data_IF_902171669847
#
_entry.id   IF_902171669847
#
_cell.length_a   1.000
_cell.length_b   1.000
_cell.length_c   1.000
_cell.angle_alpha   90.00
_cell.angle_beta   90.00
_cell.angle_gamma   90.00
#
_symmetry.space_group_name_H-M   'P 1'
#
loop_
_entity.id
_entity.type
_entity.pdbx_description
1 polymer ?
#
# COMPACT_ATOMS: atom_id res chain seq x y z
N UNK A 1 25.50 -34.82 4.39
CA UNK A 1 25.77 -33.41 4.44
C UNK A 1 25.36 -32.79 2.66
N UNK A 2 25.50 -33.26 1.57
CA UNK A 2 25.79 -33.05 0.83
C UNK A 2 24.36 -32.39 0.36
N UNK A 3 23.43 -33.29 0.53
CA UNK A 3 21.70 -33.50 -0.22
C UNK A 3 21.17 -32.69 0.30
N UNK A 4 21.89 -32.36 2.06
CA UNK A 4 20.57 -31.27 2.15
C UNK A 4 21.33 -29.76 2.09
N UNK A 5 22.71 -29.66 1.43
CA UNK A 5 23.00 -27.91 1.21
C UNK A 5 22.31 -27.67 -0.22
N UNK A 6 22.15 -29.02 -1.22
CA UNK A 6 21.82 -28.64 -2.40
C UNK A 6 19.93 -28.59 -2.43
N UNK A 7 19.25 -29.22 -1.72
CA UNK A 7 17.78 -28.66 -1.39
C UNK A 7 17.46 -27.70 -0.75
N UNK A 8 18.65 -27.04 0.53
CA UNK A 8 18.41 -25.78 0.68
C UNK A 8 18.08 -24.30 -0.44
N UNK A 9 19.71 -24.81 -1.62
CA UNK A 9 20.19 -24.00 -2.28
C UNK A 9 19.14 -23.79 -3.39
N UNK A 10 18.43 -25.21 -3.67
CA UNK A 10 17.25 -25.09 -4.82
C UNK A 10 15.99 -24.30 -4.24
N UNK A 11 15.44 -24.64 -3.00
CA UNK A 11 14.70 -24.13 -2.38
C UNK A 11 14.73 -22.28 -2.22
N UNK A 12 15.71 -21.57 -2.20
CA UNK A 12 16.42 -20.16 -2.65
C UNK A 12 15.94 -20.12 -3.62
N UNK A 13 16.69 -20.68 -4.81
CA UNK A 13 16.74 -20.26 -6.35
C UNK A 13 15.14 -20.35 -6.67
N UNK A 14 14.02 -21.21 -6.29
CA UNK A 14 12.75 -20.94 -6.34
C UNK A 14 12.12 -19.79 -5.77
N UNK A 15 12.64 -19.52 -4.41
CA UNK A 15 12.68 -18.34 -3.46
C UNK A 15 12.78 -17.03 -4.57
N UNK A 16 14.02 -17.22 -5.41
CA UNK A 16 14.27 -15.66 -6.15
C UNK A 16 13.72 -15.29 -7.36
N UNK A 17 13.08 -16.74 -8.00
CA UNK A 17 12.29 -17.01 -9.27
C UNK A 17 10.98 -16.10 -9.46
N UNK A 18 10.46 -16.54 -7.73
CA UNK A 18 8.83 -16.11 -7.80
C UNK A 18 8.86 -14.59 -7.51
N UNK A 19 9.27 -13.66 -8.77
CA UNK A 19 8.73 -12.34 -8.93
C UNK A 19 7.65 -12.99 -9.65
N UNK A 20 6.69 -12.43 -8.60
CA UNK A 20 5.29 -12.27 -9.44
C UNK A 20 5.41 -10.64 -9.86
N UNK A 21 5.23 -10.74 -11.05
CA UNK A 21 4.84 -9.61 -11.62
C UNK A 21 3.91 -9.31 -11.39
N UNK A 22 3.15 -8.78 -10.41
CA UNK A 22 2.22 -7.91 -10.06
C UNK A 22 2.13 -7.02 -10.96
N UNK A 23 0.50 -7.12 -11.87
CA UNK A 23 0.17 -6.01 -12.63
C UNK A 23 -0.30 -4.99 -11.72
N UNK A 24 0.80 -3.89 -11.48
CA UNK A 24 0.39 -2.85 -10.55
C UNK A 24 -0.97 -2.06 -10.68
N UNK A 25 -1.92 -2.53 -10.28
CA UNK A 25 -2.78 -0.87 -10.41
C UNK A 25 -3.32 -0.42 -9.04
N UNK A 26 -3.69 0.95 -9.21
CA UNK A 26 -4.11 1.85 -7.90
C UNK A 26 -5.50 2.63 -8.39
N UNK A 27 -6.67 2.39 -7.49
CA UNK A 27 -7.26 3.08 -7.79
C UNK A 27 -8.38 3.78 -6.87
N UNK A 28 -8.25 5.12 -7.04
CA UNK A 28 -8.94 6.59 -6.11
C UNK A 28 -10.12 6.52 -6.94
N UNK A 29 -10.81 7.78 -5.53
CA UNK A 29 -11.74 8.09 -5.98
C UNK A 29 -11.91 9.76 -5.87
N UNK A 30 -12.72 10.56 -6.37
CA UNK A 30 -13.07 11.97 -6.48
C UNK A 30 -14.12 12.35 -6.44
N UNK A 31 -14.16 13.54 -6.06
CA UNK A 31 -15.63 14.76 -6.20
C UNK A 31 -15.14 15.72 -6.46
N UNK A 32 -15.30 15.84 -7.71
CA UNK A 32 -15.78 17.62 -8.44
C UNK A 32 -16.73 18.17 -8.17
N UNK A 33 -16.60 19.38 -7.91
CA UNK A 33 -17.72 20.01 -7.32
C UNK A 33 -17.41 21.80 -8.87
N UNK A 34 -18.95 21.44 -9.90
CA UNK A 34 -18.89 22.92 -10.04
C UNK A 34 -20.10 24.12 -9.59
N UNK A 35 -19.79 25.12 -9.79
CA UNK A 35 -21.09 25.87 -9.22
C UNK A 35 -22.24 26.05 -10.15
N UNK A 36 -23.35 26.54 -10.27
CA UNK A 36 -24.33 27.01 -10.87
C UNK A 36 -25.58 25.99 -10.56
N UNK A 37 -26.94 27.16 -10.25
CA UNK A 37 -27.67 26.14 -10.35
C UNK A 37 -28.62 25.27 -11.47
N UNK A 38 -28.05 25.72 -12.48
CA UNK A 38 -28.90 25.33 -13.94
C UNK A 38 -28.48 23.38 -14.45
N UNK A 39 -27.57 22.96 -13.36
CA UNK A 39 -27.05 21.77 -13.80
C UNK A 39 -28.42 20.67 -13.70
N UNK A 40 -29.59 20.40 -13.12
CA UNK A 40 -30.67 19.48 -12.92
C UNK A 40 -31.14 19.31 -13.96
N UNK A 41 -31.09 20.18 -15.14
CA UNK A 41 -31.53 19.92 -16.35
C UNK A 41 -30.50 19.06 -17.02
N UNK A 42 -29.21 19.03 -16.74
CA UNK A 42 -28.54 18.27 -17.52
C UNK A 42 -28.33 16.99 -17.08
N UNK A 43 -28.32 17.11 -15.78
CA UNK A 43 -27.80 15.78 -15.34
C UNK A 43 -29.44 15.36 -15.13
N UNK A 44 -30.32 15.54 -15.51
CA UNK A 44 -31.34 14.73 -15.76
C UNK A 44 -31.65 14.26 -17.11
N UNK A 45 -31.40 14.65 -18.14
CA UNK A 45 -31.76 14.66 -19.45
C UNK A 45 -30.57 14.51 -20.27
N UNK A 46 -29.74 14.60 -19.87
CA UNK A 46 -28.01 14.35 -20.82
C UNK A 46 -27.12 14.31 -19.76
N UNK A 47 -27.45 12.79 -18.70
CA UNK A 47 -26.37 12.66 -18.38
C UNK A 47 -25.07 11.73 -18.53
N UNK A 48 -25.38 11.21 -19.53
CA UNK A 48 -24.43 10.40 -20.78
C UNK A 48 -23.58 11.35 -21.64
N UNK A 49 -24.18 12.40 -21.84
CA UNK A 49 -23.52 13.92 -22.52
C UNK A 49 -22.38 14.46 -21.74
N UNK A 50 -23.08 14.06 -20.56
CA UNK A 50 -21.84 15.26 -19.11
C UNK A 50 -21.10 14.39 -18.97
N UNK A 51 -21.37 13.07 -19.04
CA UNK A 51 -20.35 12.05 -18.58
C UNK A 51 -19.20 11.93 -19.84
N UNK A 52 -19.52 12.02 -20.87
CA UNK A 52 -18.73 11.93 -22.08
C UNK A 52 -17.64 13.53 -22.00
N UNK A 53 -18.22 14.80 -21.55
CA UNK A 53 -17.90 15.79 -21.82
C UNK A 53 -16.90 16.06 -20.46
N UNK A 54 -16.97 15.32 -19.67
CA UNK A 54 -16.36 15.04 -17.93
C UNK A 54 -15.04 14.08 -18.40
N UNK A 55 -15.15 13.35 -18.94
CA UNK A 55 -14.31 12.25 -19.65
C UNK A 55 -13.29 12.97 -20.75
N UNK A 56 -13.78 13.50 -21.55
CA UNK A 56 -13.33 14.38 -22.81
C UNK A 56 -12.02 15.32 -22.15
N UNK A 57 -12.57 16.17 -20.86
CA UNK A 57 -12.12 17.16 -20.41
C UNK A 57 -10.85 16.65 -18.94
N UNK A 58 -10.84 15.93 -18.07
CA UNK A 58 -10.58 15.27 -17.68
C UNK A 58 -9.08 14.09 -18.07
N UNK A 59 -10.00 13.82 -19.22
CA UNK A 59 -8.35 12.80 -19.93
C UNK A 59 -7.59 13.13 -20.72
N UNK A 60 -7.77 14.30 -21.03
CA UNK A 60 -6.61 15.46 -21.50
C UNK A 60 -5.61 15.36 -20.39
N UNK A 61 -5.78 15.36 -18.85
CA UNK A 61 -4.48 15.19 -18.41
C UNK A 61 -4.38 13.78 -18.04
N UNK A 62 -4.96 12.94 -17.44
CA UNK A 62 -4.92 11.68 -16.89
C UNK A 62 -4.26 10.75 -17.85
N UNK A 63 -4.70 10.78 -19.48
CA UNK A 63 -3.99 9.87 -20.53
C UNK A 63 -3.18 9.86 -20.60
N UNK A 64 -1.83 9.16 -20.06
CA UNK A 64 -0.32 9.26 -20.74
C UNK A 64 -0.36 7.94 -21.26
N UNK A 65 0.34 8.26 -22.97
CA UNK A 65 0.82 7.19 -23.81
C UNK A 65 1.33 6.53 -23.05
N UNK A 66 1.70 5.21 -23.33
CA UNK A 66 3.00 4.05 -22.77
C UNK A 66 3.56 4.51 -21.42
N UNK A 67 2.88 4.93 -20.63
CA UNK A 67 2.66 4.68 -19.04
C UNK A 67 1.99 4.04 -18.60
N UNK A 68 1.22 4.07 -17.84
CA UNK A 68 -0.33 3.49 -17.24
C UNK A 68 -1.13 3.46 -18.84
N UNK A 69 -2.54 2.19 -18.20
CA UNK A 69 -3.67 2.38 -18.86
C UNK A 69 -4.42 3.36 -17.68
N UNK A 70 -5.17 4.31 -18.02
CA UNK A 70 -6.60 4.85 -17.80
C UNK A 70 -7.69 4.93 -17.96
N UNK A 71 -8.53 4.72 -16.99
CA UNK A 71 -9.42 4.08 -16.63
C UNK A 71 -10.91 5.27 -15.77
N UNK A 72 -11.43 6.12 -16.27
CA UNK A 72 -12.12 6.92 -15.59
C UNK A 72 -13.71 6.23 -15.39
N UNK A 73 -14.43 6.20 -14.33
CA UNK A 73 -16.22 5.66 -14.04
C UNK A 73 -16.36 6.76 -13.38
N UNK A 74 -17.56 7.36 -13.35
CA UNK A 74 -18.16 7.76 -12.85
C UNK A 74 -19.55 6.54 -11.76
N UNK A 75 -19.00 7.71 -10.46
CA UNK A 75 -20.02 6.56 -9.49
C UNK A 75 -21.54 7.11 -9.12
N UNK A 76 -21.48 8.59 -8.94
CA UNK A 76 -22.70 9.38 -9.45
C UNK A 76 -22.80 10.79 -9.59
N UNK A 77 -23.68 11.40 -10.20
CA UNK A 77 -24.26 12.57 -10.46
C UNK A 77 -25.19 13.43 -9.75
N UNK A 78 -24.99 14.03 -8.57
CA UNK A 78 -25.56 15.15 -7.66
C UNK A 78 -25.78 16.40 -8.06
N UNK A 79 -26.99 16.95 -7.86
CA UNK A 79 -26.93 18.84 -7.99
C UNK A 79 -27.72 18.95 -6.60
N UNK A 80 -27.07 20.06 -5.80
CA UNK A 80 -27.71 19.97 -4.56
C UNK A 80 -27.34 21.65 -4.37
N UNK A 81 -27.99 22.73 -5.60
CA UNK A 81 -27.37 23.88 -5.81
C UNK A 81 -26.19 24.18 -6.74
N UNK A 82 -25.15 23.21 -6.50
CA UNK A 82 -23.93 23.17 -7.56
C UNK A 82 -24.02 21.36 -8.09
N UNK A 83 -23.62 21.38 -9.12
CA UNK A 83 -23.27 20.03 -9.78
C UNK A 83 -22.10 19.57 -8.64
N UNK A 84 -22.03 18.21 -8.49
CA UNK A 84 -21.27 17.20 -7.47
C UNK A 84 -21.29 16.05 -8.63
N UNK A 85 -19.68 15.78 -8.76
CA UNK A 85 -19.44 14.46 -9.51
C UNK A 85 -18.68 13.66 -8.66
N UNK A 86 -19.05 12.36 -8.74
CA UNK A 86 -18.74 11.05 -7.82
C UNK A 86 -17.84 10.43 -9.21
N UNK A 87 -16.70 10.39 -8.76
CA UNK A 87 -16.45 9.40 -10.01
C UNK A 87 -14.84 8.42 -9.22
N UNK A 88 -14.63 7.35 -10.30
CA UNK A 88 -13.37 6.69 -9.84
C UNK A 88 -12.53 6.79 -10.76
N UNK A 89 -10.95 6.76 -10.28
CA UNK A 89 -9.80 6.79 -11.48
C UNK A 89 -9.32 5.45 -11.41
N UNK A 90 -9.14 4.39 -12.14
CA UNK A 90 -8.39 2.89 -12.22
C UNK A 90 -7.12 3.38 -13.45
N UNK A 91 -6.06 3.39 -12.61
CA UNK A 91 -4.70 3.20 -12.89
C UNK A 91 -4.23 1.85 -13.34
N UNK A 92 -3.82 1.64 -14.44
CA UNK A 92 -3.28 -0.10 -14.71
C UNK A 92 -1.54 0.02 -15.53
N UNK A 93 -0.59 -0.60 -14.57
CA UNK A 93 0.61 -0.94 -15.40
C UNK A 93 0.53 -1.45 -16.51
N UNK A 94 1.45 -1.14 -17.42
CA UNK A 94 1.21 -1.39 -18.82
C UNK A 94 2.33 -3.57 -18.72
N UNK A 95 1.84 -4.03 -18.86
CA UNK A 95 2.54 -5.18 -18.66
C UNK A 95 3.54 -5.33 -19.82
N UNK A 96 3.83 -4.84 -20.85
CA UNK A 96 4.56 -5.22 -21.78
C UNK A 96 6.11 -4.22 -22.12
N UNK A 97 5.73 -3.23 -21.11
CA UNK A 97 7.08 -1.97 -20.83
C UNK A 97 8.28 -2.94 -21.02
N UNK A 98 9.70 -2.92 -21.30
CA UNK A 98 11.02 -3.13 -20.45
C UNK A 98 11.06 -3.62 -19.04
N UNK A 99 10.55 -2.00 -18.21
CA UNK A 99 10.72 -2.26 -17.05
C UNK A 99 8.87 -1.35 -16.52
N UNK A 100 8.54 -2.59 -16.22
CA UNK A 100 7.34 -1.74 -15.43
C UNK A 100 7.12 -1.30 -14.20
N UNK A 101 8.46 -1.35 -13.44
CA UNK A 101 8.57 -0.68 -11.84
C UNK A 101 9.16 0.61 -12.39
N UNK A 102 9.79 1.28 -13.63
CA UNK A 102 9.52 2.38 -13.32
C UNK A 102 8.46 3.47 -13.88
N UNK A 103 7.17 2.53 -14.11
CA UNK A 103 6.00 3.31 -14.17
C UNK A 103 5.74 4.18 -12.93
N UNK A 104 5.45 5.50 -12.93
CA UNK A 104 5.27 6.19 -11.75
C UNK A 104 3.20 6.10 -11.96
N UNK A 105 3.03 5.18 -10.87
CA UNK A 105 1.33 5.49 -11.30
C UNK A 105 0.83 6.54 -9.49
N UNK A 106 0.14 7.56 -10.32
CA UNK A 106 -0.22 8.44 -9.85
C UNK A 106 -0.87 8.30 -8.31
N UNK A 107 -0.77 8.86 -6.89
CA UNK A 107 -1.45 8.87 -6.04
C UNK A 107 -2.39 9.63 -6.09
N UNK A 108 -3.82 9.67 -5.27
CA UNK A 108 -4.81 10.29 -5.27
C UNK A 108 -4.85 11.58 -5.30
N UNK A 109 -3.79 12.34 -4.76
CA UNK A 109 -3.76 13.77 -4.84
C UNK A 109 -2.99 13.79 -5.96
N UNK A 110 -2.06 13.34 -6.24
CA UNK A 110 -1.67 13.58 -7.69
C UNK A 110 -2.88 13.96 -8.55
N UNK A 111 -3.55 12.80 -8.65
CA UNK A 111 -4.81 12.77 -9.84
C UNK A 111 -5.73 13.90 -9.45
N UNK A 112 -5.98 14.13 -8.26
CA UNK A 112 -6.53 15.14 -7.65
C UNK A 112 -6.11 16.41 -8.34
N UNK A 113 -5.04 16.82 -8.06
CA UNK A 113 -3.93 17.90 -8.31
C UNK A 113 -4.08 18.40 -9.99
N UNK A 114 -4.33 17.10 -10.95
CA UNK A 114 -4.24 16.88 -12.51
C UNK A 114 -5.57 17.40 -13.30
N UNK A 115 -6.58 16.78 -12.41
CA UNK A 115 -8.09 16.91 -12.44
C UNK A 115 -8.33 18.66 -12.32
N UNK A 116 -7.70 19.20 -11.14
CA UNK A 116 -7.83 20.62 -11.06
C UNK A 116 -7.20 21.55 -12.00
N UNK A 117 -5.75 20.72 -12.76
CA UNK A 117 -5.99 21.45 -14.04
C UNK A 117 -6.66 21.79 -15.36
N UNK A 118 -7.41 20.46 -14.80
CA UNK A 118 -8.36 20.81 -16.42
C UNK A 118 -9.41 22.17 -16.15
N UNK A 119 -9.40 22.64 -17.66
CA UNK A 119 -10.08 23.65 -18.42
C UNK A 119 -11.59 23.33 -18.33
N UNK A 120 -11.97 22.32 -18.37
CA UNK A 120 -13.15 21.70 -18.22
C UNK A 120 -14.35 22.47 -19.26
N UNK A 121 -13.63 22.69 -20.56
CA UNK A 121 -14.11 23.50 -21.26
C UNK A 121 -15.28 23.03 -22.02
N UNK A 122 -15.79 21.51 -22.33
CA UNK A 122 -16.52 20.75 -23.18
C UNK A 122 -17.60 20.48 -22.01
N UNK A 123 -17.65 20.45 -20.62
CA UNK A 123 -18.28 20.18 -19.85
C UNK A 123 -18.72 21.70 -19.13
N UNK A 124 -18.26 22.63 -18.94
CA UNK A 124 -18.79 24.11 -18.67
C UNK A 124 -19.46 24.63 -20.03
N UNK A 125 -19.11 24.10 -21.25
CA UNK A 125 -20.21 24.57 -22.08
C UNK A 125 -21.76 24.08 -22.43
N UNK A 126 -22.02 22.92 -21.37
CA UNK A 126 -23.12 22.20 -21.37
C UNK A 126 -24.20 23.01 -20.56
N UNK A 127 -23.47 24.49 -19.75
CA UNK A 127 -24.27 24.60 -18.74
C UNK A 127 -25.66 25.53 -19.00
N UNK A 128 -26.92 25.30 -18.99
CA UNK A 128 -27.83 26.29 -19.94
C UNK A 128 -28.43 27.42 -18.66
N UNK A 129 -27.40 27.67 -17.43
CA UNK A 129 -28.04 28.69 -16.47
C UNK A 129 -27.78 30.02 -17.17
N UNK A 130 -28.42 31.03 -16.60
CA UNK A 130 -27.90 32.29 -17.38
C UNK A 130 -26.84 32.90 -16.71
N UNK A 131 -26.45 32.45 -15.41
CA UNK A 131 -24.89 32.69 -14.89
C UNK A 131 -23.77 32.05 -15.38
N UNK A 132 -22.65 32.30 -15.01
CA UNK A 132 -21.82 31.65 -15.62
C UNK A 132 -21.42 30.72 -14.55
N UNK A 133 -21.54 29.49 -15.01
CA UNK A 133 -20.48 28.10 -14.09
C UNK A 133 -19.15 27.86 -14.36
N UNK A 134 -18.47 27.56 -13.44
CA UNK A 134 -16.80 27.52 -13.34
C UNK A 134 -16.70 26.31 -12.12
N UNK A 135 -15.47 25.78 -12.85
CA UNK A 135 -15.12 24.53 -11.66
C UNK A 135 -14.63 25.19 -10.67
N UNK A 136 -15.02 24.64 -9.33
CA UNK A 136 -14.93 25.14 -7.82
C UNK A 136 -13.62 24.18 -7.03
N UNK A 137 -13.47 22.89 -7.10
CA UNK A 137 -12.89 22.10 -6.70
C UNK A 137 -12.84 20.47 -6.76
N UNK A 138 -11.58 19.78 -6.18
CA UNK A 138 -11.71 18.25 -6.70
C UNK A 138 -11.17 18.13 -4.75
N UNK A 139 -11.85 16.88 -4.21
CA UNK A 139 -11.59 16.39 -3.19
C UNK A 139 -11.89 14.96 -3.50
N UNK A 140 -10.82 14.63 -2.37
CA UNK A 140 -11.06 12.53 -2.28
C UNK A 140 -12.67 12.75 -1.40
N UNK A 141 -12.81 11.51 -1.16
CA UNK A 141 -13.94 11.27 -0.04
C UNK A 141 -13.38 10.66 1.21
N UNK A 142 -13.61 11.27 2.21
CA UNK A 142 -13.04 10.72 3.45
C UNK A 142 -11.74 11.34 3.85
N UNK A 143 -10.65 12.63 3.01
CA UNK A 143 -9.87 13.57 3.61
C UNK A 143 -10.51 14.28 4.57
N UNK A 144 -10.40 13.92 5.67
CA UNK A 144 -10.94 15.50 6.59
C UNK A 144 -11.89 14.29 7.68
N UNK A 145 -11.92 13.39 7.98
CA UNK A 145 -12.18 12.48 8.65
C UNK A 145 -10.89 12.27 9.10
N UNK A 146 -10.76 11.89 10.94
CA UNK A 146 -9.18 11.73 11.43
C UNK A 146 -8.54 11.12 11.06
N UNK A 147 -6.93 11.40 11.00
CA UNK A 147 -5.84 10.47 10.51
C UNK A 147 -5.64 9.44 11.86
N UNK A 148 -6.61 8.60 11.87
CA UNK A 148 -6.91 7.44 12.85
C UNK A 148 -6.08 5.86 12.15
N UNK A 149 -6.03 6.03 10.75
CA UNK A 149 -5.98 4.60 9.83
C UNK A 149 -4.19 4.63 9.30
N UNK A 150 -3.63 4.35 9.77
CA UNK A 150 -2.22 4.06 9.74
C UNK A 150 -2.14 2.66 9.65
N UNK A 151 -3.06 2.31 8.35
CA UNK A 151 -3.39 0.91 8.72
C UNK A 151 -2.76 -0.29 7.56
N UNK A 152 -1.81 0.01 6.93
CA UNK A 152 -0.64 -0.73 5.54
C UNK A 152 0.54 -0.69 6.64
N UNK A 153 1.29 0.36 6.41
CA UNK A 153 2.96 0.41 6.55
C UNK A 153 3.13 0.09 8.36
N UNK A 154 2.06 0.71 9.27
CA UNK A 154 2.19 1.06 10.77
C UNK A 154 2.11 -0.90 11.26
N UNK A 155 0.77 -1.09 10.74
CA UNK A 155 0.53 -2.64 10.83
C UNK A 155 2.12 -3.73 10.45
N UNK A 156 3.03 -3.15 9.47
CA UNK A 156 3.75 -4.01 8.95
C UNK A 156 4.59 -3.69 9.72
N UNK A 157 5.00 -2.60 10.51
CA UNK A 157 6.04 -1.74 11.43
C UNK A 157 6.49 -2.57 13.07
N UNK A 158 4.83 -3.00 13.48
CA UNK A 158 4.35 -3.58 14.63
C UNK A 158 4.64 -4.77 14.14
N UNK A 159 4.46 -5.49 13.31
CA UNK A 159 5.19 -7.41 13.14
C UNK A 159 6.37 -7.05 13.11
N UNK A 160 7.12 -6.50 12.55
CA UNK A 160 8.51 -6.71 12.13
C UNK A 160 8.77 -6.71 13.88
N UNK A 161 8.65 -5.36 14.56
CA UNK A 161 8.83 -5.60 16.35
C UNK A 161 8.80 -6.27 16.33
N UNK A 162 7.70 -7.37 16.67
CA UNK A 162 6.91 -8.66 17.69
C UNK A 162 8.15 -9.86 17.48
N UNK A 163 8.36 -9.82 15.88
CA UNK A 163 9.60 -10.73 15.30
C UNK A 163 10.20 -10.58 15.87
N UNK A 164 11.10 -9.32 15.85
CA UNK A 164 12.79 -8.93 16.26
C UNK A 164 12.65 -9.55 18.18
N UNK A 165 12.13 -9.18 18.79
CA UNK A 165 11.34 -9.28 20.22
C UNK A 165 11.60 -10.49 20.60
N UNK A 166 10.52 -11.27 19.52
CA UNK A 166 9.91 -12.89 20.01
C UNK A 166 11.76 -13.41 19.71
N UNK A 167 12.59 -13.43 18.97
CA UNK A 167 13.79 -13.71 18.29
C UNK A 167 15.07 -13.45 19.24
N UNK A 168 14.99 -12.38 20.00
CA UNK A 168 15.92 -12.17 21.12
C UNK A 168 15.22 -12.98 22.07
N UNK A 169 14.09 -13.26 22.90
CA UNK A 169 13.88 -13.97 23.77
C UNK A 169 13.52 -15.42 23.59
N UNK A 170 13.67 -16.02 22.34
CA UNK A 170 14.38 -17.12 21.94
C UNK A 170 16.14 -17.67 22.17
N UNK A 171 16.29 -16.52 21.62
CA UNK A 171 18.13 -16.30 21.93
C UNK A 171 18.71 -16.73 23.57
N UNK A 172 17.57 -15.61 24.23
CA UNK A 172 18.03 -15.60 25.47
C UNK A 172 17.56 -16.72 26.64
N UNK A 173 16.14 -17.39 26.36
CA UNK A 173 16.10 -18.51 26.51
C UNK A 173 16.76 -19.99 26.73
N UNK A 174 17.31 -19.65 25.39
CA UNK A 174 18.47 -21.34 24.92
C UNK A 174 20.44 -20.89 25.54
N UNK A 175 20.24 -19.38 25.75
CA UNK A 175 21.58 -18.98 26.63
C UNK A 175 20.94 -19.55 28.38
N UNK A 176 20.34 -19.26 29.09
CA UNK A 176 20.08 -19.42 29.92
C UNK A 176 19.79 -20.84 30.21
N UNK A 177 19.27 -21.50 29.44
CA UNK A 177 19.12 -22.85 29.38
C UNK A 177 20.38 -23.53 29.63
N UNK A 178 21.26 -23.15 28.53
CA UNK A 178 23.17 -23.43 28.41
C UNK A 178 23.59 -23.22 29.75
N UNK A 179 23.82 -21.86 30.11
CA UNK A 179 24.33 -21.38 31.66
C UNK A 179 23.65 -22.34 32.14
N UNK A 180 22.42 -22.92 32.81
CA UNK A 180 22.29 -23.99 33.65
C UNK A 180 22.49 -24.74 33.95
N UNK A 181 22.22 -25.85 32.20
CA UNK A 181 22.69 -27.04 32.60
C UNK A 181 24.04 -27.17 31.97
N UNK A 182 24.76 -26.33 31.82
CA UNK A 182 26.76 -26.11 31.42
C UNK A 182 27.18 -26.07 33.29
N UNK A 183 26.27 -25.02 34.14
CA UNK A 183 27.01 -24.98 35.48
C UNK A 183 26.56 -26.19 35.96
N UNK A 184 25.51 -26.68 36.04
CA UNK A 184 25.20 -27.77 36.62
C UNK A 184 26.06 -29.12 36.48
N UNK A 185 26.88 -29.33 35.00
CA UNK A 185 27.39 -30.19 34.83
C UNK A 185 29.03 -30.21 35.87
N UNK A 186 29.28 -28.68 35.76
CA UNK A 186 30.60 -28.26 36.50
C UNK A 186 30.72 -28.53 37.80
N UNK A 187 29.71 -28.79 38.60
CA UNK A 187 29.30 -29.03 40.03
C UNK A 187 29.77 -30.42 40.54
N UNK A 188 29.63 -30.95 39.53
CA UNK A 188 29.79 -32.86 39.64
C UNK A 188 31.00 -33.16 39.18
N UNK A 189 31.94 -32.42 39.16
CA UNK A 189 33.27 -32.72 39.09
C UNK A 189 34.17 -32.09 39.75
N UNK A 190 34.06 -31.34 41.01
CA UNK A 190 34.72 -31.12 42.14
C UNK A 190 35.99 -32.51 42.37
N UNK A 191 37.25 -32.98 42.47
CA UNK A 191 37.65 -34.00 43.30
C UNK A 191 37.70 -34.15 44.60
N UNK A 192 37.12 -34.80 45.21
CA UNK A 192 37.60 -35.13 46.76
C UNK A 192 39.33 -35.23 46.58
N UNK A 193 39.71 -34.37 47.84
CA UNK A 193 40.82 -34.16 48.26
C UNK A 193 41.19 -35.91 48.34
N UNK A 194 42.36 -36.44 48.71
CA UNK A 194 42.88 -37.67 49.20
C UNK A 194 43.22 -37.46 50.88
N UNK A 195 42.84 -37.93 51.83
CA UNK A 195 43.08 -37.65 52.83
C UNK A 195 44.15 -39.09 53.44
N UNK A 196 45.46 -38.84 53.04
CA UNK A 196 46.30 -39.71 53.87
C UNK A 196 46.20 -39.59 55.60
N UNK A 197 46.33 -40.58 56.01
CA UNK A 197 46.87 -41.01 57.29
C UNK A 197 46.45 -42.55 57.67
N UNK A 198 48.20 -42.79 58.23
CA UNK A 198 48.22 -43.92 58.82
C UNK A 198 48.63 -45.23 58.35
N UNK A 199 50.00 -45.95 58.26
CA UNK A 199 50.76 -46.93 57.95
C UNK A 199 50.52 -47.51 59.25
N UNK A 200 50.02 -48.56 59.84
CA UNK A 200 50.14 -49.35 61.27
C UNK A 200 51.24 -50.49 60.66
N UNK A 201 51.83 -50.74 61.38
CA UNK A 201 53.29 -51.24 61.69
C UNK A 201 53.28 -52.34 62.83
N UNK A 202 52.47 -53.65 62.65
CA UNK A 202 52.32 -54.27 63.68
C UNK A 202 52.76 -56.05 63.06
N UNK A 203 54.26 -55.98 63.46
CA UNK A 203 55.11 -57.65 63.72
C UNK A 203 54.05 -58.58 64.36
#
# INVERSE_FOLDING_TARGET
MKESVFLCLFALVTLLVSHHVYAQSSKSEHIITFNGTGWDSVVKDKSAELREALIADIGLQLNRRYAFNTTITFDSLSTSGNLQVELSVNQTVLPTVAEPWLQHIWTPEEVSSLIEQSKFATTLAMYPGPDVSSFVSVRIPGEGEELSECTGVCKGMVSMGIIIVGLMMVVFLVTLSYVCCCNRRRDKQSPREPHRDSIDWKR
#
